data_IF_434031754783
#
_entry.id   IF_434031754783
#
_cell.length_a   1.000
_cell.length_b   1.000
_cell.length_c   1.000
_cell.angle_alpha   90.00
_cell.angle_beta   90.00
_cell.angle_gamma   90.00
#
_symmetry.space_group_name_H-M   'P 1'
#
loop_
_entity.id
_entity.type
_entity.pdbx_description
1 polymer ?
#
# COMPACT_ATOMS: atom_id res chain seq x y z
N UNK A 1 -23.78 -0.92 32.30
CA UNK A 1 -22.63 -0.55 30.84
C UNK A 1 -21.35 0.06 31.49
N UNK A 2 -20.46 -0.24 30.61
CA UNK A 2 -19.01 0.40 31.51
C UNK A 2 -18.82 1.85 31.94
N UNK A 3 -18.41 2.75 32.82
CA UNK A 3 -18.60 3.95 33.25
C UNK A 3 -17.91 5.12 32.24
N UNK A 4 -18.98 5.78 31.52
CA UNK A 4 -18.89 6.37 30.62
C UNK A 4 -17.69 7.58 31.38
N UNK A 5 -16.54 7.30 30.16
CA UNK A 5 -15.46 8.22 30.72
C UNK A 5 -16.48 9.84 30.67
N UNK A 6 -15.79 10.51 31.71
CA UNK A 6 -16.54 12.10 31.71
C UNK A 6 -15.48 12.82 30.86
N UNK A 7 -16.35 13.16 29.64
CA UNK A 7 -15.58 14.02 28.93
C UNK A 7 -15.68 15.47 29.52
N UNK A 8 -14.03 15.85 29.72
CA UNK A 8 -13.96 17.54 30.38
C UNK A 8 -14.62 18.46 28.97
N UNK A 9 -13.99 18.22 27.84
CA UNK A 9 -14.35 18.75 26.39
C UNK A 9 -14.85 18.22 25.55
N UNK A 10 -15.80 18.92 24.63
CA UNK A 10 -16.06 17.99 23.81
C UNK A 10 -15.85 19.49 22.98
N UNK A 11 -15.13 19.38 21.69
CA UNK A 11 -14.73 20.02 20.32
C UNK A 11 -15.75 19.49 19.40
N UNK A 12 -16.06 20.64 18.26
CA UNK A 12 -16.56 20.19 17.27
C UNK A 12 -15.62 20.42 16.45
N UNK A 13 -15.39 19.84 15.18
CA UNK A 13 -14.50 20.26 14.27
C UNK A 13 -15.48 20.79 13.09
N UNK A 14 -16.50 20.43 12.94
CA UNK A 14 -17.43 21.27 11.87
C UNK A 14 -18.77 21.76 12.76
N UNK A 15 -19.51 22.72 13.08
CA UNK A 15 -20.83 22.67 13.57
C UNK A 15 -21.94 22.63 12.92
N UNK A 16 -21.33 22.36 11.29
CA UNK A 16 -22.63 22.47 10.41
C UNK A 16 -23.34 21.53 10.59
N UNK A 17 -24.67 22.24 11.00
CA UNK A 17 -26.03 20.86 11.37
C UNK A 17 -25.63 21.09 12.69
N UNK A 18 -25.36 21.00 13.82
CA UNK A 18 -25.01 20.42 15.10
C UNK A 18 -25.62 21.94 15.72
N UNK A 19 -27.22 20.99 16.56
CA UNK A 19 -27.92 22.00 17.68
C UNK A 19 -26.48 22.67 18.81
N UNK A 20 -27.04 24.29 18.56
CA UNK A 20 -26.01 24.56 19.53
C UNK A 20 -26.30 24.18 20.79
N UNK A 21 -25.34 23.84 22.14
CA UNK A 21 -25.16 23.25 23.32
C UNK A 21 -24.57 23.84 24.37
N UNK A 22 -24.05 24.01 25.68
CA UNK A 22 -23.37 24.37 26.27
C UNK A 22 -21.72 23.48 26.57
N UNK A 23 -22.10 22.07 26.18
CA UNK A 23 -21.36 20.99 26.59
C UNK A 23 -20.14 21.12 25.37
N UNK A 24 -20.39 21.70 24.18
CA UNK A 24 -19.08 21.64 23.26
C UNK A 24 -18.87 23.09 22.92
N UNK A 25 -17.93 22.98 22.06
CA UNK A 25 -17.17 24.62 21.60
C UNK A 25 -16.87 23.93 20.50
N UNK A 26 -17.07 25.06 19.19
CA UNK A 26 -16.28 24.93 17.74
C UNK A 26 -14.76 24.75 17.91
N UNK A 27 -14.32 24.59 16.93
CA UNK A 27 -12.55 24.07 16.30
C UNK A 27 -12.14 25.55 16.79
N UNK A 28 -13.19 26.39 15.53
CA UNK A 28 -12.62 27.79 15.18
C UNK A 28 -13.07 28.74 16.62
N UNK A 29 -13.56 28.57 17.88
CA UNK A 29 -14.00 29.47 18.84
C UNK A 29 -12.86 28.76 20.06
N UNK A 30 -12.55 27.52 20.00
CA UNK A 30 -11.28 26.98 20.87
C UNK A 30 -9.57 27.78 19.85
N UNK A 31 -10.05 27.78 18.67
CA UNK A 31 -8.30 28.19 18.17
C UNK A 31 -8.21 29.58 18.87
N UNK A 32 -9.19 30.64 18.17
CA UNK A 32 -9.69 31.92 18.73
C UNK A 32 -8.97 32.17 20.21
N UNK A 33 -9.65 31.24 20.67
CA UNK A 33 -9.20 31.49 22.66
C UNK A 33 -7.61 31.44 22.38
N UNK A 34 -7.19 29.97 21.83
CA UNK A 34 -5.88 30.09 21.86
C UNK A 34 -4.92 30.93 21.13
N UNK A 35 -5.58 31.23 20.05
CA UNK A 35 -4.64 32.61 19.80
C UNK A 35 -4.71 34.18 20.75
N UNK A 36 -5.94 34.26 21.44
CA UNK A 36 -5.48 35.17 22.73
C UNK A 36 -4.73 35.31 23.51
N UNK A 37 -4.27 33.52 23.92
CA UNK A 37 -3.41 32.80 24.78
C UNK A 37 -2.06 33.12 24.60
N UNK A 38 -1.85 33.23 23.33
CA UNK A 38 -0.57 32.57 22.23
C UNK A 38 1.08 33.54 23.91
N UNK A 39 0.41 34.66 23.79
CA UNK A 39 1.90 35.58 24.92
C UNK A 39 1.44 34.88 25.73
N UNK A 40 0.77 34.96 26.68
CA UNK A 40 0.41 34.26 27.96
C UNK A 40 1.07 33.24 27.94
N UNK A 41 0.90 31.87 26.77
CA UNK A 41 1.12 30.93 27.24
C UNK A 41 2.67 30.43 26.65
N UNK A 42 3.37 31.72 26.05
CA UNK A 42 4.39 30.82 25.36
C UNK A 42 5.93 30.63 26.18
N UNK A 43 6.16 30.97 27.66
CA UNK A 43 6.99 30.32 28.14
C UNK A 43 6.44 28.69 28.62
N UNK A 44 5.12 28.41 29.17
CA UNK A 44 5.03 27.11 29.67
C UNK A 44 5.06 26.12 28.10
N UNK A 45 4.59 26.80 27.11
CA UNK A 45 4.90 25.54 25.50
C UNK A 45 6.13 25.93 25.28
N UNK A 46 7.23 26.53 25.48
CA UNK A 46 8.75 26.62 25.40
C UNK A 46 8.98 25.32 26.47
N UNK A 47 8.67 25.55 27.54
CA UNK A 47 9.42 24.54 28.45
C UNK A 47 8.94 23.33 28.20
N UNK A 48 7.37 22.26 27.85
CA UNK A 48 6.60 21.71 27.60
C UNK A 48 7.30 20.91 26.23
N UNK A 49 8.02 21.93 25.36
CA UNK A 49 8.62 21.51 24.02
C UNK A 49 10.45 21.23 24.70
N UNK A 50 10.84 21.65 25.24
CA UNK A 50 12.42 21.77 25.92
C UNK A 50 11.85 20.48 26.73
N UNK A 51 11.19 19.92 27.51
CA UNK A 51 11.15 18.57 28.54
C UNK A 51 10.67 17.75 27.57
N UNK A 52 10.24 17.45 26.03
CA UNK A 52 10.36 16.06 25.25
C UNK A 52 11.67 15.55 25.02
N UNK A 53 11.77 14.40 25.58
CA UNK A 53 12.79 13.92 25.37
C UNK A 53 11.93 12.58 23.85
N UNK A 54 13.63 12.05 23.17
CA UNK A 54 13.07 11.01 22.45
C UNK A 54 12.49 9.93 22.85
N UNK A 55 12.50 9.38 24.47
CA UNK A 55 11.66 8.47 24.86
C UNK A 55 10.05 8.55 25.07
N UNK A 56 9.99 9.94 25.09
CA UNK A 56 8.42 10.36 25.34
C UNK A 56 7.47 10.16 24.14
N UNK A 57 6.18 9.51 24.09
CA UNK A 57 5.28 8.90 23.23
C UNK A 57 4.89 10.04 22.42
N UNK A 58 4.87 9.99 20.84
CA UNK A 58 4.40 10.61 19.70
C UNK A 58 3.01 10.84 19.72
N UNK A 59 2.54 9.22 19.33
CA UNK A 59 1.13 9.29 19.04
C UNK A 59 1.13 7.86 19.41
N UNK A 60 -0.41 7.50 19.36
CA UNK A 60 -0.51 6.16 19.31
C UNK A 60 -1.16 5.59 18.03
N UNK A 61 -0.95 5.07 17.68
CA UNK A 61 -1.62 4.56 16.09
C UNK A 61 -2.33 3.24 16.32
N UNK A 62 -3.53 3.16 16.19
CA UNK A 62 -4.78 2.51 16.30
C UNK A 62 -4.25 1.36 15.14
N UNK A 63 -4.10 -0.41 15.09
CA UNK A 63 -3.97 -1.01 13.76
C UNK A 63 -5.53 -1.58 14.15
N UNK A 64 -6.18 -1.95 12.78
CA UNK A 64 -7.39 -2.72 12.30
C UNK A 64 -6.95 -4.25 12.58
N UNK A 65 -6.34 -5.22 13.34
CA UNK A 65 -6.35 -6.49 13.77
C UNK A 65 -6.90 -7.20 12.97
N UNK A 66 -6.90 -8.06 12.47
CA UNK A 66 -7.53 -8.96 11.33
C UNK A 66 -8.29 -9.80 12.39
N UNK A 67 -7.99 -10.28 13.68
CA UNK A 67 -8.27 -11.28 14.70
C UNK A 67 -8.50 -10.75 15.88
N UNK A 68 -9.40 -9.67 16.16
CA UNK A 68 -9.59 -8.76 16.97
C UNK A 68 -10.33 -7.34 17.63
N UNK A 69 -10.10 -6.33 18.83
CA UNK A 69 -9.88 -5.24 18.97
C UNK A 69 -8.41 -4.97 18.45
N UNK A 70 -9.01 -3.28 17.83
CA UNK A 70 -7.96 -2.58 17.62
C UNK A 70 -6.72 -2.29 18.86
N UNK A 71 -5.81 -2.46 18.12
CA UNK A 71 -4.57 -2.24 19.33
C UNK A 71 -3.95 -0.61 19.14
N UNK A 72 -3.91 -0.09 20.60
CA UNK A 72 -3.35 0.92 20.09
C UNK A 72 -1.41 0.55 20.30
N UNK A 73 -0.83 1.08 18.80
CA UNK A 73 0.14 0.83 18.74
C UNK A 73 1.69 2.08 19.60
N UNK A 74 1.92 1.90 20.32
CA UNK A 74 2.90 3.04 21.04
C UNK A 74 3.98 3.71 20.40
N UNK A 75 4.32 4.64 19.69
CA UNK A 75 5.11 5.37 18.99
C UNK A 75 5.54 6.29 19.34
N UNK A 76 7.33 5.98 19.75
CA UNK A 76 7.98 7.27 20.14
C UNK A 76 8.74 7.99 19.50
N UNK A 77 9.02 9.23 20.16
CA UNK A 77 9.87 10.60 19.06
C UNK A 77 11.28 9.75 19.29
N UNK A 78 11.80 8.55 19.62
CA UNK A 78 12.76 7.86 19.25
C UNK A 78 12.44 6.96 17.86
N UNK A 79 11.21 6.40 18.09
CA UNK A 79 10.98 5.38 16.79
C UNK A 79 10.86 6.05 15.65
N UNK A 80 9.73 7.30 16.01
CA UNK A 80 9.65 8.05 14.70
C UNK A 80 11.02 8.74 13.72
N UNK A 81 11.69 9.53 14.56
CA UNK A 81 13.27 10.13 13.86
C UNK A 81 14.08 8.83 13.39
N UNK A 82 14.30 7.75 14.10
CA UNK A 82 15.32 7.01 13.65
C UNK A 82 14.58 6.82 12.45
N UNK A 83 13.32 7.09 11.81
CA UNK A 83 13.23 6.44 10.62
C UNK A 83 13.59 7.09 9.94
N UNK A 84 12.95 8.25 9.91
CA UNK A 84 13.67 9.41 9.29
C UNK A 84 15.15 9.88 9.09
N UNK A 85 16.04 9.50 10.24
CA UNK A 85 17.39 9.58 10.03
C UNK A 85 17.94 8.49 9.32
N UNK A 86 17.14 6.74 9.63
CA UNK A 86 17.60 5.88 8.26
C UNK A 86 17.55 5.91 6.73
N UNK A 87 15.85 6.77 6.60
CA UNK A 87 15.65 7.03 5.34
C UNK A 87 16.56 7.81 4.17
N UNK A 88 17.14 9.09 5.23
CA UNK A 88 18.18 9.68 4.57
C UNK A 88 19.60 9.05 4.79
N UNK A 89 20.25 8.53 5.60
CA UNK A 89 21.53 7.54 5.73
C UNK A 89 20.90 6.71 4.41
N UNK A 90 20.00 5.92 3.72
CA UNK A 90 20.14 4.97 2.93
C UNK A 90 19.76 5.35 1.54
N UNK A 91 19.01 7.39 1.22
CA UNK A 91 19.00 7.82 0.54
C UNK A 91 17.57 7.27 -0.49
N UNK A 92 16.99 6.92 0.80
CA UNK A 92 15.46 6.40 0.36
C UNK A 92 14.64 7.89 0.23
N UNK A 93 14.77 8.34 1.18
CA UNK A 93 14.01 9.64 1.06
C UNK A 93 15.41 10.93 1.43
N UNK A 94 15.83 11.85 0.72
CA UNK A 94 16.89 12.86 0.60
C UNK A 94 16.45 14.21 -0.10
N UNK A 95 17.16 15.33 0.26
CA UNK A 95 16.92 16.74 0.10
C UNK A 95 16.41 16.71 -1.44
N UNK A 96 17.54 16.39 -2.48
CA UNK A 96 16.96 16.56 -3.68
C UNK A 96 15.61 15.81 -4.34
N UNK A 97 14.98 14.95 -3.42
CA UNK A 97 13.46 14.89 -3.58
C UNK A 97 12.80 15.94 -3.12
N UNK A 98 13.28 17.10 -1.94
CA UNK A 98 12.54 17.92 -1.37
C UNK A 98 12.14 18.96 -2.49
N UNK A 99 13.24 19.28 -2.74
CA UNK A 99 13.01 20.71 -3.68
C UNK A 99 11.79 20.20 -5.13
N UNK A 100 11.28 19.43 -5.51
CA UNK A 100 10.24 18.79 -5.60
C UNK A 100 8.90 18.98 -5.06
N UNK A 101 8.91 19.06 -3.69
CA UNK A 101 8.19 18.45 -2.56
C UNK A 101 7.55 16.92 -2.45
N UNK A 102 7.36 16.78 -1.39
CA UNK A 102 6.74 15.33 -0.62
C UNK A 102 5.27 15.49 -1.34
N UNK A 103 4.68 14.50 -1.99
CA UNK A 103 2.83 14.33 -1.96
C UNK A 103 2.17 13.80 -1.29
N UNK A 104 1.52 14.59 -0.09
CA UNK A 104 0.77 13.72 0.68
C UNK A 104 -0.32 13.53 0.09
N UNK A 105 -1.12 12.15 0.46
CA UNK A 105 -2.65 12.09 0.22
C UNK A 105 -2.82 10.82 0.92
N UNK A 106 -2.23 10.26 1.12
CA UNK A 106 -2.11 9.08 2.58
C UNK A 106 -2.86 9.94 3.66
N UNK A 107 -3.50 8.61 3.86
CA UNK A 107 -4.21 9.27 6.06
C UNK A 107 -3.65 9.40 6.74
N UNK A 108 -3.18 10.53 7.42
CA UNK A 108 -2.56 11.12 8.61
C UNK A 108 -2.62 9.56 9.89
N UNK A 109 -4.03 9.20 9.89
CA UNK A 109 -3.92 7.63 11.05
C UNK A 109 -3.31 6.80 10.28
N UNK A 110 -2.44 6.54 9.12
CA UNK A 110 -1.52 5.76 9.01
C UNK A 110 -0.22 5.88 9.24
N UNK A 111 0.40 5.07 9.59
CA UNK A 111 2.13 5.48 10.06
C UNK A 111 2.08 5.61 8.58
N UNK A 112 2.11 4.99 7.66
CA UNK A 112 2.99 5.20 6.21
C UNK A 112 2.64 7.00 5.59
N UNK A 113 1.31 7.86 5.78
CA UNK A 113 1.21 9.07 5.92
C UNK A 113 1.79 10.15 6.84
N UNK A 114 1.99 9.48 7.95
CA UNK A 114 2.48 10.36 9.23
C UNK A 114 4.01 10.22 8.70
N UNK A 115 4.55 8.94 8.03
CA UNK A 115 6.00 8.94 8.03
C UNK A 115 6.25 10.46 6.82
N UNK A 116 5.47 10.14 5.64
CA UNK A 116 5.46 11.47 4.51
C UNK A 116 5.19 13.04 5.55
N UNK A 117 4.11 12.97 6.21
CA UNK A 117 4.11 14.56 6.88
C UNK A 117 5.12 14.44 7.85
N UNK A 118 5.62 13.78 8.74
CA UNK A 118 7.10 14.36 9.13
C UNK A 118 8.36 14.15 8.51
N UNK A 119 8.68 13.55 7.28
CA UNK A 119 9.66 13.82 6.12
C UNK A 119 9.49 15.55 5.76
N UNK A 120 8.42 16.14 5.63
CA UNK A 120 8.35 17.25 4.98
C UNK A 120 9.42 18.62 5.97
N UNK A 121 9.41 18.31 7.82
CA UNK A 121 9.81 19.37 8.82
C UNK A 121 11.07 18.67 8.57
N UNK A 122 11.45 17.38 8.39
CA UNK A 122 12.71 16.61 8.38
C UNK A 122 13.72 17.36 7.52
N UNK A 123 13.27 17.24 6.49
CA UNK A 123 14.26 17.47 5.15
C UNK A 123 13.96 18.59 4.65
N UNK A 124 13.48 19.51 5.26
CA UNK A 124 12.87 21.28 5.05
C UNK A 124 12.53 21.15 3.42
N UNK A 125 11.56 20.11 3.28
CA UNK A 125 10.83 19.68 2.07
C UNK A 125 9.10 20.20 2.20
N UNK A 126 8.77 21.22 0.97
CA UNK A 126 7.18 21.27 0.79
C UNK A 126 6.49 20.29 0.84
N UNK A 127 5.34 20.14 1.50
CA UNK A 127 4.27 18.96 1.41
C UNK A 127 3.23 19.60 0.45
N UNK A 128 2.67 18.56 -0.52
CA UNK A 128 1.64 19.16 -1.13
C UNK A 128 0.65 18.32 -0.64
N UNK A 129 -0.29 18.62 -0.06
CA UNK A 129 -2.04 17.68 0.50
C UNK A 129 -2.52 18.02 -0.58
N UNK A 130 -2.80 16.35 -1.11
CA UNK A 130 -4.00 15.94 -1.95
C UNK A 130 -4.83 15.27 -0.97
N UNK A 131 -5.71 15.22 -1.95
CA UNK A 131 -7.39 13.76 -2.34
C UNK A 131 -7.18 12.79 -3.44
N UNK A 132 -7.91 11.81 -3.23
CA UNK A 132 -7.86 10.77 -3.61
C UNK A 132 -8.59 11.86 -5.09
N UNK A 133 -9.79 12.30 -5.10
CA UNK A 133 -10.21 12.83 -6.36
C UNK A 133 -10.01 13.76 -7.11
N UNK A 134 -8.68 14.38 -6.58
CA UNK A 134 -8.10 15.53 -7.49
C UNK A 134 -6.46 14.91 -7.46
N UNK A 135 -6.29 13.71 -7.39
CA UNK A 135 -4.73 13.22 -7.26
C UNK A 135 -4.54 13.44 -8.44
N UNK A 136 -4.84 13.18 -9.58
CA UNK A 136 -4.20 13.19 -11.36
C UNK A 136 -3.81 14.80 -11.40
N UNK A 137 -4.67 15.52 -11.28
CA UNK A 137 -4.62 16.87 -11.17
C UNK A 137 -3.60 17.62 -9.91
N UNK A 138 -3.49 17.17 -9.25
CA UNK A 138 -2.50 18.14 -8.28
C UNK A 138 -1.57 17.35 -8.38
N UNK A 139 -1.61 16.33 -8.67
CA UNK A 139 0.09 15.85 -9.57
C UNK A 139 0.55 16.23 -10.77
N UNK A 140 -0.28 16.53 -11.68
CA UNK A 140 0.13 17.48 -12.70
C UNK A 140 0.59 18.73 -12.85
N UNK A 141 -0.33 19.24 -12.06
CA UNK A 141 -0.02 20.35 -11.65
C UNK A 141 1.36 20.51 -10.70
N UNK A 142 1.45 19.87 -9.73
CA UNK A 142 2.39 20.61 -8.50
C UNK A 142 3.65 19.58 -9.15
N UNK A 143 3.74 18.43 -9.81
CA UNK A 143 5.33 17.89 -10.19
C UNK A 143 6.11 17.12 -9.02
N UNK A 144 5.45 16.16 -8.08
CA UNK A 144 6.45 16.38 -7.31
C UNK A 144 7.45 16.04 -7.40
N UNK A 145 9.24 15.89 -6.37
CA UNK A 145 9.75 15.01 -6.54
C UNK A 145 10.04 13.87 -5.85
N UNK A 146 8.96 13.32 -5.03
CA UNK A 146 8.69 12.18 -4.75
C UNK A 146 7.60 11.80 -4.30
N UNK A 147 6.97 10.52 -4.84
CA UNK A 147 5.22 10.26 -4.44
C UNK A 147 5.38 8.85 -3.71
N UNK A 148 4.75 8.70 -2.59
CA UNK A 148 4.74 7.58 -1.96
C UNK A 148 2.74 7.19 -2.48
N UNK A 149 2.84 6.19 -2.27
CA UNK A 149 0.87 5.66 -2.68
C UNK A 149 1.23 3.70 -2.69
N UNK A 150 0.05 3.26 -2.21
CA UNK A 150 -0.33 1.97 -2.03
C UNK A 150 0.02 1.47 -3.64
N UNK A 151 0.36 0.27 -3.60
CA UNK A 151 0.02 -0.75 -4.89
C UNK A 151 -0.83 -0.34 -5.64
N UNK A 152 -1.97 -0.35 -5.53
CA UNK A 152 -3.37 0.09 -6.31
C UNK A 152 -3.71 1.38 -6.76
N UNK A 153 -2.79 2.04 -6.84
CA UNK A 153 -2.37 3.70 -7.49
C UNK A 153 -2.05 3.17 -8.35
N UNK A 154 -0.65 2.18 -8.52
CA UNK A 154 0.25 2.53 -9.63
C UNK A 154 -0.13 0.87 -10.27
N UNK A 155 -1.07 0.17 -10.06
CA UNK A 155 -1.75 -0.38 -10.91
C UNK A 155 -3.08 0.15 -11.56
N UNK A 156 -3.65 1.03 -11.51
CA UNK A 156 -4.90 1.77 -12.00
C UNK A 156 -3.57 2.89 -12.90
N UNK A 157 -2.95 3.36 -12.48
CA UNK A 157 -1.87 4.21 -13.74
C UNK A 157 -1.54 3.71 -14.97
N UNK A 158 -0.74 2.52 -14.51
CA UNK A 158 -0.61 1.12 -15.63
C UNK A 158 -1.57 0.80 -16.50
N UNK A 159 -2.37 0.35 -15.85
CA UNK A 159 -3.79 -0.09 -16.71
C UNK A 159 -4.52 1.03 -17.73
N UNK A 160 -4.29 2.62 -16.76
CA UNK A 160 -5.27 3.91 -17.99
C UNK A 160 -4.13 3.99 -18.82
N UNK A 161 -2.72 3.81 -18.62
CA UNK A 161 -1.29 4.25 -19.64
C UNK A 161 -1.96 3.08 -20.71
N UNK A 162 -1.78 1.76 -20.37
CA UNK A 162 -2.09 0.75 -21.73
C UNK A 162 -3.34 0.96 -22.51
N UNK A 163 -4.32 1.34 -21.88
CA UNK A 163 -5.50 1.46 -22.05
C UNK A 163 -5.42 2.42 -23.50
N UNK A 164 -5.16 3.64 -23.19
CA UNK A 164 -5.12 4.86 -23.89
C UNK A 164 -3.87 4.11 -25.09
N UNK A 165 -2.91 3.42 -24.89
CA UNK A 165 -1.65 3.04 -25.65
C UNK A 165 -2.77 2.10 -26.84
N UNK A 166 -3.68 0.98 -26.57
CA UNK A 166 -4.16 0.07 -27.04
C UNK A 166 -5.43 1.17 -27.87
N UNK A 167 -5.34 2.39 -27.44
CA UNK A 167 -6.79 2.63 -28.66
C UNK A 167 -6.04 3.76 -29.33
N UNK A 168 -4.30 3.60 -29.39
CA UNK A 168 -3.64 4.24 -30.29
C UNK A 168 -3.52 3.33 -31.56
N UNK A 169 -3.07 3.90 -32.93
CA UNK A 169 -3.62 3.57 -34.28
C UNK A 169 -1.83 3.94 -34.91
N UNK A 170 -1.32 3.07 -36.13
CA UNK A 170 -0.16 2.82 -36.65
C UNK A 170 0.45 3.58 -36.34
N UNK A 171 1.61 4.01 -36.40
CA UNK A 171 2.84 4.87 -36.45
C UNK A 171 2.72 5.21 -34.47
N UNK A 172 1.73 5.38 -34.00
CA UNK A 172 1.78 6.09 -32.58
C UNK A 172 2.36 4.45 -31.79
N UNK A 173 1.13 3.64 -31.99
CA UNK A 173 1.46 2.48 -31.39
C UNK A 173 2.49 1.57 -31.34
N UNK A 174 3.13 1.55 -32.72
CA UNK A 174 4.78 0.71 -32.68
C UNK A 174 5.31 1.54 -32.16
N UNK A 175 5.60 2.79 -32.04
CA UNK A 175 6.51 3.97 -31.07
C UNK A 175 6.33 3.45 -30.14
N UNK A 176 5.07 3.99 -29.26
CA UNK A 176 5.18 3.09 -28.07
C UNK A 176 5.36 1.81 -27.55
N UNK A 177 4.84 0.58 -28.17
CA UNK A 177 5.40 -1.20 -28.21
C UNK A 177 6.96 -0.58 -27.79
N UNK A 178 7.64 0.08 -28.65
CA UNK A 178 8.82 0.04 -29.14
C UNK A 178 9.79 0.64 -28.40
N UNK A 179 8.85 1.74 -27.66
CA UNK A 179 9.44 2.54 -26.37
C UNK A 179 9.71 2.20 -25.17
N UNK A 180 8.67 1.06 -24.57
CA UNK A 180 8.61 0.53 -23.78
C UNK A 180 9.47 -0.94 -23.76
N UNK A 181 9.85 -1.48 -24.88
CA UNK A 181 10.57 -2.57 -24.91
C UNK A 181 11.86 -2.27 -24.68
N UNK A 182 11.76 -1.28 -25.78
CA UNK A 182 13.33 -0.71 -24.69
C UNK A 182 13.58 -0.03 -23.89
N UNK A 183 12.15 0.62 -23.16
CA UNK A 183 12.74 0.47 -21.54
C UNK A 183 12.54 -0.27 -20.84
N UNK A 184 12.64 -1.52 -20.81
CA UNK A 184 12.39 -3.04 -20.28
C UNK A 184 13.81 -3.60 -20.72
N UNK A 185 14.47 -3.40 -21.84
CA UNK A 185 15.89 -3.71 -21.69
C UNK A 185 17.02 -3.19 -21.23
N UNK A 186 16.23 -1.48 -20.58
CA UNK A 186 17.13 -0.85 -19.26
C UNK A 186 16.84 -1.52 -18.15
N UNK A 187 15.81 -2.02 -17.43
CA UNK A 187 15.82 -2.62 -16.28
C UNK A 187 16.70 -3.08 -15.47
N UNK A 188 17.54 -4.42 -16.09
CA UNK A 188 18.66 -4.25 -15.03
C UNK A 188 19.03 -3.75 -14.70
N UNK A 189 20.00 -2.73 -15.63
CA UNK A 189 20.59 -2.02 -15.50
C UNK A 189 20.21 -0.63 -14.16
N UNK A 190 19.62 -0.11 -14.48
CA UNK A 190 18.71 0.63 -13.33
C UNK A 190 18.77 -0.34 -12.13
N UNK A 191 18.14 -1.68 -12.06
CA UNK A 191 17.95 -1.89 -11.15
C UNK A 191 19.21 -2.55 -10.34
N UNK A 192 20.17 -2.35 -10.94
CA UNK A 192 21.74 -2.68 -10.70
C UNK A 192 22.24 -1.35 -9.88
N UNK A 193 21.81 -0.02 -10.09
CA UNK A 193 22.48 1.06 -10.56
C UNK A 193 23.75 1.43 -11.23
N UNK A 194 23.75 0.34 -12.81
CA UNK A 194 24.56 0.51 -13.71
C UNK A 194 24.73 1.42 -15.22
N UNK A 195 25.28 2.18 -15.30
CA UNK A 195 25.25 3.22 -16.84
C UNK A 195 24.99 1.84 -17.32
N UNK A 196 23.70 2.36 -18.54
CA UNK A 196 23.34 1.95 -19.60
C UNK A 196 24.48 1.42 -20.96
N UNK A 197 25.09 0.64 -21.26
CA UNK A 197 25.58 0.35 -22.44
C UNK A 197 24.95 1.30 -23.55
N UNK A 198 26.25 1.87 -24.29
CA UNK A 198 26.41 3.27 -24.99
C UNK A 198 25.62 3.15 -26.06
N UNK A 199 25.09 2.10 -27.22
CA UNK A 199 23.71 1.97 -27.82
C UNK A 199 22.46 1.48 -27.05
N UNK A 200 22.50 1.08 -26.62
CA UNK A 200 20.98 0.66 -25.53
C UNK A 200 21.03 2.48 -24.74
N UNK A 201 22.03 2.76 -23.69
CA UNK A 201 21.42 4.12 -23.76
C UNK A 201 21.29 5.22 -25.01
N UNK A 202 21.94 5.55 -26.12
CA UNK A 202 20.97 6.12 -26.90
C UNK A 202 19.69 5.65 -27.32
N UNK A 203 19.51 4.22 -27.33
CA UNK A 203 17.83 4.02 -27.92
C UNK A 203 17.20 4.35 -27.09
N UNK A 204 17.68 3.98 -25.43
CA UNK A 204 16.46 4.59 -24.88
C UNK A 204 16.37 6.40 -24.16
N UNK A 205 17.55 7.31 -25.29
CA UNK A 205 17.07 8.63 -24.61
C UNK A 205 16.18 9.03 -26.34
N UNK A 206 16.39 8.03 -27.05
CA UNK A 206 15.09 8.46 -28.30
C UNK A 206 13.59 7.87 -28.09
N UNK A 207 13.67 6.74 -26.93
CA UNK A 207 12.13 6.11 -26.61
C UNK A 207 11.49 7.60 -25.64
N UNK A 208 12.32 7.87 -24.53
CA UNK A 208 12.28 8.84 -23.29
C UNK A 208 11.83 10.36 -24.22
N UNK A 209 12.25 10.67 -25.21
CA UNK A 209 12.39 12.16 -25.56
C UNK A 209 10.94 12.01 -26.60
N UNK A 210 10.92 10.62 -27.27
CA UNK A 210 9.67 10.45 -28.10
C UNK A 210 8.28 10.19 -27.54
N UNK A 211 8.54 9.63 -26.41
CA UNK A 211 6.98 8.85 -25.57
C UNK A 211 7.44 8.61 -24.09
N UNK A 212 8.27 8.53 -23.54
CA UNK A 212 8.25 7.99 -21.89
C UNK A 212 8.02 9.54 -20.98
N UNK A 213 8.91 10.34 -21.39
CA UNK A 213 8.69 11.50 -21.40
C UNK A 213 7.25 13.00 -20.77
N UNK A 214 6.85 12.27 -22.06
CA UNK A 214 5.13 12.27 -21.86
C UNK A 214 4.42 11.73 -21.71
N UNK A 215 4.20 10.56 -21.65
CA UNK A 215 3.33 9.45 -20.51
C UNK A 215 4.14 10.16 -19.09
N UNK A 216 5.35 10.24 -18.94
CA UNK A 216 5.76 11.01 -17.40
C UNK A 216 5.11 12.14 -16.69
N UNK A 217 4.99 13.22 -18.20
CA UNK A 217 4.62 14.30 -17.46
C UNK A 217 2.93 14.44 -17.83
N UNK A 218 2.41 13.36 -18.39
CA UNK A 218 1.03 13.52 -18.39
C UNK A 218 0.46 12.84 -16.91
N UNK A 219 1.17 12.24 -16.39
CA UNK A 219 1.08 11.81 -14.67
C UNK A 219 1.99 12.89 -13.72
N UNK A 220 2.40 13.94 -14.51
CA UNK A 220 3.10 14.47 -13.16
C UNK A 220 4.50 14.08 -12.35
N UNK A 221 5.11 12.98 -13.22
CA UNK A 221 5.91 12.52 -13.01
C UNK A 221 7.48 12.63 -13.30
N UNK A 222 7.47 13.75 -14.21
CA UNK A 222 8.29 14.11 -15.00
C UNK A 222 9.24 14.48 -14.26
N UNK A 223 9.38 14.70 -13.03
CA UNK A 223 10.54 15.56 -12.04
C UNK A 223 10.88 14.60 -10.75
N UNK A 224 9.66 13.79 -10.86
CA UNK A 224 9.88 13.04 -9.73
C UNK A 224 11.20 11.92 -9.80
N UNK A 225 11.93 11.89 -8.99
CA UNK A 225 13.30 11.07 -8.25
C UNK A 225 12.88 9.90 -7.91
N UNK A 226 11.72 9.32 -7.29
CA UNK A 226 11.56 8.38 -6.34
C UNK A 226 10.09 8.42 -6.64
N UNK A 227 9.37 6.56 -7.08
CA UNK A 227 8.10 6.63 -6.45
C UNK A 227 8.03 5.73 -5.08
N UNK A 228 7.56 5.81 -4.28
CA UNK A 228 7.64 4.72 -3.15
C UNK A 228 6.46 4.13 -2.98
N UNK A 229 6.56 2.69 -2.94
CA UNK A 229 5.59 1.42 -2.81
C UNK A 229 5.32 1.03 -1.56
N UNK A 230 3.81 0.89 -0.91
CA UNK A 230 4.16 0.67 0.74
C UNK A 230 2.87 0.08 1.34
N UNK A 231 2.45 -0.74 2.05
CA UNK A 231 1.42 -1.02 2.84
C UNK A 231 0.59 -2.46 1.91
N UNK A 232 1.06 -3.19 0.78
CA UNK A 232 0.63 -4.23 0.29
C UNK A 232 1.77 -4.44 -0.73
N UNK A 233 1.53 -6.17 -1.12
CA UNK A 233 2.59 -6.79 -1.95
C UNK A 233 2.36 -5.68 -3.61
N UNK A 234 3.38 -5.78 -3.78
CA UNK A 234 3.65 -4.55 -5.54
C UNK A 234 3.36 -5.79 -6.18
N UNK A 235 2.86 -5.89 -7.34
CA UNK A 235 2.65 -6.97 -8.44
C UNK A 235 4.26 -6.53 -9.17
N UNK A 236 4.94 -7.86 -9.40
CA UNK A 236 6.38 -7.55 -10.26
C UNK A 236 6.42 -6.58 -11.48
N UNK A 237 5.02 -7.50 -12.54
CA UNK A 237 4.58 -6.37 -14.10
C UNK A 237 4.61 -5.63 -13.73
N UNK A 238 4.12 -4.93 -12.79
CA UNK A 238 3.77 -2.91 -12.48
C UNK A 238 4.88 -2.29 -11.98
N UNK A 239 5.91 -3.43 -11.33
CA UNK A 239 7.11 -2.86 -11.02
C UNK A 239 8.16 -2.23 -11.97
N UNK A 240 7.71 -3.62 -12.77
CA UNK A 240 8.77 -3.70 -14.12
C UNK A 240 8.05 -2.44 -15.13
N UNK A 241 7.18 -2.16 -14.79
CA UNK A 241 6.70 -1.09 -16.02
C UNK A 241 6.94 0.54 -15.61
N UNK A 242 6.64 0.74 -14.17
CA UNK A 242 7.50 2.00 -14.08
C UNK A 242 8.96 1.97 -14.43
N UNK A 243 9.62 1.01 -14.05
CA UNK A 243 11.46 0.69 -14.53
C UNK A 243 11.75 1.38 -15.82
N UNK A 244 10.77 0.38 -16.23
CA UNK A 244 10.65 0.83 -18.24
C UNK A 244 10.83 1.74 -18.50
N UNK A 245 9.77 2.72 -17.96
CA UNK A 245 9.67 4.13 -18.10
C UNK A 245 10.82 4.85 -17.79
N UNK A 246 11.46 4.44 -17.08
CA UNK A 246 12.82 5.47 -16.25
C UNK A 246 12.25 6.06 -15.18
N UNK A 247 11.82 5.50 -14.73
CA UNK A 247 10.93 6.03 -13.24
C UNK A 247 11.35 4.77 -12.15
N UNK A 248 12.11 5.23 -10.54
CA UNK A 248 12.44 4.38 -9.78
C UNK A 248 11.41 3.51 -9.23
N UNK A 249 10.71 3.18 -8.83
CA UNK A 249 9.35 2.62 -8.14
C UNK A 249 10.04 1.49 -6.86
N UNK A 250 9.68 1.94 -5.78
CA UNK A 250 10.91 1.71 -4.87
C UNK A 250 9.99 0.84 -4.19
N UNK A 251 9.89 -0.20 -3.67
CA UNK A 251 8.93 -1.28 -3.07
C UNK A 251 9.40 -1.24 -1.80
N UNK A 252 8.89 -0.96 -0.49
CA UNK A 252 8.86 -1.12 1.00
C UNK A 252 8.11 -1.71 1.73
N UNK A 253 8.64 -2.20 3.07
CA UNK A 253 8.24 -2.96 3.69
C UNK A 253 7.58 -2.32 5.19
N UNK A 254 7.06 -2.96 6.19
CA UNK A 254 7.17 -2.54 7.66
C UNK A 254 5.67 -2.06 7.79
N UNK A 255 5.44 -2.23 8.91
CA UNK A 255 4.27 -2.48 9.73
C UNK A 255 3.82 -1.02 10.49
N UNK A 256 2.80 -0.95 11.29
CA UNK A 256 2.24 -0.01 12.30
C UNK A 256 3.42 0.54 13.54
N UNK A 257 3.54 -0.92 13.99
CA UNK A 257 4.85 -1.73 14.57
C UNK A 257 6.11 -0.94 14.08
N UNK A 258 6.19 -1.15 13.53
CA UNK A 258 7.96 -0.46 13.04
C UNK A 258 8.19 0.96 12.49
N UNK A 259 7.37 2.07 12.46
CA UNK A 259 7.24 3.37 12.25
C UNK A 259 7.64 3.62 10.78
N UNK A 260 7.35 3.42 9.78
CA UNK A 260 6.38 2.09 9.38
C UNK A 260 7.64 0.98 8.76
N UNK A 261 8.64 1.93 8.68
CA UNK A 261 9.57 1.04 7.77
C UNK A 261 10.46 0.07 8.18
N UNK A 262 10.65 -1.17 7.05
CA UNK A 262 11.96 -2.53 7.98
C UNK A 262 12.78 -2.60 6.83
N UNK A 263 12.44 -2.28 5.76
CA UNK A 263 13.22 -2.69 4.43
C UNK A 263 12.60 -1.99 2.91
N UNK A 264 13.56 -1.85 2.22
CA UNK A 264 13.09 -0.87 0.76
C UNK A 264 14.29 -1.26 -0.14
N UNK A 265 13.46 -1.47 -1.32
CA UNK A 265 14.20 -0.70 -2.61
C UNK A 265 14.63 -0.16 -2.91
N UNK A 266 16.42 0.19 -2.64
CA UNK A 266 16.73 1.75 -3.11
C UNK A 266 17.21 2.02 -4.08
N UNK A 267 17.61 3.09 -4.34
CA UNK A 267 18.16 3.45 -6.04
C UNK A 267 19.05 3.15 -6.62
N UNK A 268 19.41 2.78 -6.86
CA UNK A 268 20.34 1.30 -8.05
C UNK A 268 20.76 0.28 -7.06
N UNK A 269 19.89 -0.36 -5.89
CA UNK A 269 19.70 -1.75 -5.37
C UNK A 269 18.61 -1.73 -5.15
N UNK A 270 17.84 -2.19 -6.95
CA UNK A 270 16.43 -2.88 -6.83
C UNK A 270 16.05 -4.22 -7.11
N UNK A 271 15.30 -4.79 -6.44
CA UNK A 271 15.13 -6.18 -7.35
C UNK A 271 13.93 -6.68 -6.95
N UNK A 272 13.72 -6.61 -8.25
CA UNK A 272 11.67 -6.75 -8.80
C UNK A 272 11.71 -8.02 -7.65
N UNK A 273 10.34 -7.89 -7.35
CA UNK A 273 9.88 -9.02 -6.68
C UNK A 273 10.19 -9.52 -4.99
N UNK A 274 10.69 -8.28 -4.47
CA UNK A 274 11.43 -8.14 -3.36
C UNK A 274 10.69 -6.74 -2.58
N UNK A 275 10.63 -6.86 -1.05
CA UNK A 275 10.69 -5.55 -0.49
C UNK A 275 12.19 -5.09 -0.05
N UNK A 276 12.79 -5.21 -0.81
CA UNK A 276 14.09 -4.62 -0.20
C UNK A 276 15.11 -4.64 0.26
N UNK A 277 16.07 -4.15 0.68
CA UNK A 277 17.01 -4.23 2.01
C UNK A 277 16.60 -3.64 2.98
N UNK A 278 17.38 -4.70 4.30
CA UNK A 278 17.06 -3.52 5.69
C UNK A 278 17.02 -2.13 5.21
N UNK A 279 16.38 -1.00 6.08
CA UNK A 279 16.85 0.00 6.11
C UNK A 279 17.52 0.48 7.07
N UNK A 280 19.14 1.10 6.79
CA UNK A 280 20.03 1.85 7.98
C UNK A 280 20.19 0.66 8.82
N UNK A 281 20.32 1.07 10.30
CA UNK A 281 20.64 0.20 11.11
C UNK A 281 19.43 -0.87 11.40
N UNK A 282 17.94 -0.96 10.81
CA UNK A 282 17.07 -2.40 11.20
C UNK A 282 17.55 -3.44 10.78
N UNK A 283 18.03 -4.67 12.08
CA UNK A 283 18.04 -5.84 11.66
C UNK A 283 16.89 -6.70 11.38
N UNK A 284 17.22 -7.78 10.80
CA UNK A 284 16.04 -8.43 10.14
C UNK A 284 16.94 -9.99 10.00
N UNK A 285 15.47 -10.92 10.31
CA UNK A 285 15.81 -12.12 10.95
C UNK A 285 15.15 -12.86 10.61
N UNK A 286 15.26 -14.01 9.87
CA UNK A 286 14.37 -15.47 9.20
C UNK A 286 14.32 -15.97 10.42
N UNK A 287 13.13 -16.56 10.86
CA UNK A 287 12.81 -17.81 11.87
C UNK A 287 12.90 -19.11 11.32
N UNK A 288 12.77 -19.99 11.84
CA UNK A 288 12.97 -21.38 11.96
C UNK A 288 11.30 -22.27 10.93
N UNK A 289 10.40 -21.64 11.39
CA UNK A 289 8.90 -20.76 11.10
C UNK A 289 8.82 -20.65 9.91
N UNK A 290 9.90 -19.45 9.30
CA UNK A 290 9.63 -18.68 8.08
C UNK A 290 9.61 -17.23 8.85
N UNK A 291 8.77 -17.20 10.10
CA UNK A 291 8.83 -15.48 10.39
C UNK A 291 9.76 -14.94 10.17
N UNK A 292 9.04 -13.65 9.47
CA UNK A 292 9.83 -12.07 9.73
C UNK A 292 10.36 -11.83 10.80
N UNK A 293 11.27 -11.21 11.75
CA UNK A 293 12.12 -11.15 12.98
C UNK A 293 12.43 -9.59 12.63
N UNK A 294 12.32 -8.59 13.15
CA UNK A 294 12.67 -7.50 13.30
C UNK A 294 13.62 -6.79 14.22
N UNK A 295 15.02 -5.74 14.74
CA UNK A 295 15.04 -5.28 15.99
C UNK A 295 15.87 -3.84 15.07
N UNK A 296 15.28 -2.90 15.82
CA UNK A 296 15.84 -1.39 15.44
C UNK A 296 15.31 -0.40 16.46
N UNK A 297 15.79 1.06 16.66
CA UNK A 297 15.37 1.84 16.94
C UNK A 297 13.65 2.05 16.35
N UNK A 298 13.35 2.00 15.58
CA UNK A 298 12.13 2.27 14.94
C UNK A 298 11.10 1.85 15.17
N UNK A 299 11.31 0.24 16.33
CA UNK A 299 10.25 -0.92 16.76
C UNK A 299 9.38 0.21 17.56
N UNK A 300 8.43 -0.32 17.52
CA UNK A 300 7.40 0.16 18.98
C UNK A 300 8.05 -0.38 20.09
N UNK A 301 7.45 0.17 21.58
CA UNK A 301 7.77 -0.82 22.94
C UNK A 301 6.90 -1.56 23.00
N UNK A 302 5.70 -1.60 21.92
CA UNK A 302 4.18 -2.52 22.68
C UNK A 302 3.04 -1.99 22.30
N UNK A 303 1.93 -2.35 22.98
CA UNK A 303 0.58 -1.68 22.21
C UNK A 303 0.27 -1.14 24.28
N UNK A 304 -0.76 0.25 23.94
CA UNK A 304 -1.24 0.78 25.22
C UNK A 304 -2.40 -0.39 25.58
N UNK A 305 -2.35 -0.49 26.96
CA UNK A 305 -2.75 -0.87 27.82
C UNK A 305 -3.21 -2.42 27.59
N UNK A 306 -2.21 -3.05 26.93
CA UNK A 306 -1.96 -4.63 26.09
C UNK A 306 -1.15 -5.53 26.88
N UNK A 307 -0.64 -5.55 27.78
CA UNK A 307 0.67 -6.13 28.18
C UNK A 307 0.85 -7.27 28.14
N UNK A 308 0.07 -8.72 27.68
CA UNK A 308 -0.21 -9.40 27.53
C UNK A 308 0.56 -10.05 25.88
N UNK A 309 -0.55 -8.88 24.99
CA UNK A 309 0.15 -8.87 23.36
C UNK A 309 1.15 -8.39 23.18
N UNK A 310 1.60 -7.24 23.91
CA UNK A 310 3.00 -6.66 24.13
C UNK A 310 4.34 -7.89 24.04
N UNK A 311 4.28 -8.70 25.28
CA UNK A 311 4.92 -10.09 25.52
C UNK A 311 4.60 -10.70 24.17
N UNK A 312 3.65 -11.19 23.92
CA UNK A 312 3.72 -12.26 23.12
C UNK A 312 4.13 -11.41 21.63
N UNK A 313 4.31 -10.30 21.08
CA UNK A 313 4.68 -9.53 20.20
C UNK A 313 6.49 -9.15 20.26
N UNK A 314 7.37 -9.94 21.01
CA UNK A 314 8.78 -10.01 21.21
C UNK A 314 9.00 -10.63 21.89
N UNK A 315 10.31 -11.53 21.41
CA UNK A 315 11.20 -12.91 22.10
C UNK A 315 12.10 -12.07 23.01
N UNK A 316 12.72 -13.11 24.25
CA UNK A 316 13.00 -13.00 25.37
C UNK A 316 14.76 -12.31 24.30
N UNK A 317 15.33 -12.40 23.56
CA UNK A 317 16.57 -11.49 22.86
C UNK A 317 16.12 -10.12 22.36
N UNK A 318 14.46 -9.78 22.28
CA UNK A 318 13.72 -8.29 21.58
C UNK A 318 14.18 -8.40 20.52
N UNK A 319 14.03 -9.46 19.87
CA UNK A 319 12.94 -9.18 18.24
C UNK A 319 11.76 -9.51 18.10
N UNK A 320 11.23 -8.18 17.34
CA UNK A 320 9.60 -8.02 17.38
C UNK A 320 9.49 -9.60 16.02
N UNK A 321 8.74 -9.98 16.27
CA UNK A 321 7.53 -10.79 15.75
C UNK A 321 6.57 -10.03 14.54
N UNK A 322 6.78 -10.15 13.34
CA UNK A 322 6.58 -9.39 12.66
C UNK A 322 4.85 -10.11 11.96
N UNK A 323 4.67 -10.99 12.13
CA UNK A 323 3.80 -12.12 11.90
C UNK A 323 3.50 -11.94 10.09
N UNK A 324 4.51 -11.86 9.53
CA UNK A 324 4.91 -12.33 8.37
C UNK A 324 5.91 -12.75 7.98
N UNK A 325 5.27 -14.15 6.72
CA UNK A 325 6.58 -14.89 6.69
C UNK A 325 7.46 -14.53 5.14
N UNK A 326 8.33 -15.11 5.31
CA UNK A 326 9.51 -14.84 4.38
C UNK A 326 10.81 -15.07 4.35
N UNK A 327 11.77 -14.67 3.17
CA UNK A 327 13.32 -15.12 2.94
C UNK A 327 13.84 -14.35 3.14
N UNK A 328 15.25 -14.17 3.01
CA UNK A 328 16.09 -13.17 2.67
C UNK A 328 17.48 -13.76 1.72
N UNK A 329 17.73 -13.63 0.93
CA UNK A 329 18.76 -14.11 -0.09
C UNK A 329 20.08 -13.49 0.47
N UNK A 330 21.59 -14.21 -0.14
CA UNK A 330 22.73 -13.83 -0.34
C UNK A 330 23.35 -12.65 -0.07
N UNK A 331 22.33 -11.61 -1.07
CA UNK A 331 22.56 -10.23 -1.11
C UNK A 331 21.68 -9.54 -0.23
N UNK A 332 21.21 -10.50 1.13
CA UNK A 332 20.11 -9.43 2.04
C UNK A 332 18.30 -9.05 1.72
N UNK A 333 18.44 -8.54 0.29
CA UNK A 333 17.03 -9.04 -0.10
C UNK A 333 16.10 -9.86 1.00
N UNK A 334 14.98 -9.05 1.05
CA UNK A 334 13.97 -9.86 1.83
C UNK A 334 12.88 -10.08 1.04
N UNK A 335 12.34 -11.21 0.52
CA UNK A 335 11.14 -11.30 0.45
C UNK A 335 9.75 -11.75 1.03
N UNK A 336 9.01 -11.18 0.98
CA UNK A 336 7.61 -11.52 1.91
C UNK A 336 6.83 -12.82 0.90
N UNK A 337 6.55 -13.80 1.60
CA UNK A 337 5.67 -15.03 0.94
C UNK A 337 4.67 -15.57 1.85
N UNK A 338 4.22 -14.43 2.44
CA UNK A 338 2.83 -14.32 3.29
C UNK A 338 2.27 -14.16 4.72
N UNK A 339 1.67 -13.92 4.90
CA UNK A 339 1.35 -13.62 6.49
C UNK A 339 0.79 -14.83 7.59
N UNK A 340 1.49 -14.97 8.79
CA UNK A 340 1.25 -16.41 9.33
C UNK A 340 -0.29 -16.84 9.99
N UNK A 341 -0.97 -15.93 10.09
CA UNK A 341 -2.21 -15.79 10.29
C UNK A 341 -3.23 -15.71 8.85
N UNK A 342 -3.00 -15.82 7.75
CA UNK A 342 -3.73 -15.58 6.81
C UNK A 342 -3.44 -17.05 5.93
N UNK A 343 -2.19 -17.91 6.35
CA UNK A 343 -2.16 -18.94 5.75
C UNK A 343 -3.68 -20.03 5.28
N UNK A 344 -3.82 -19.98 4.30
CA UNK A 344 -5.02 -21.49 4.48
C UNK A 344 -4.31 -22.33 4.43
N UNK A 345 -4.78 -23.47 5.12
CA UNK A 345 -4.45 -24.84 4.69
C UNK A 345 -5.51 -26.00 4.10
N UNK A 346 -5.09 -26.01 3.17
CA UNK A 346 -6.05 -26.70 2.11
C UNK A 346 -6.62 -28.43 2.82
N UNK A 347 -7.74 -28.90 2.82
CA UNK A 347 -8.13 -30.34 3.03
C UNK A 347 -6.58 -31.30 3.33
N UNK A 348 -5.91 -31.07 1.76
CA UNK A 348 -4.80 -32.42 1.09
C UNK A 348 -3.58 -31.61 1.87
N UNK A 349 -3.31 -30.47 2.93
CA UNK A 349 -2.29 -30.50 3.33
C UNK A 349 -1.39 -29.43 3.14
N UNK A 350 -1.81 -28.81 2.13
CA UNK A 350 -1.12 -27.73 1.65
C UNK A 350 -1.45 -26.48 1.24
N UNK A 351 -0.33 -25.42 1.52
CA UNK A 351 -0.38 -24.35 1.85
C UNK A 351 -0.99 -23.28 1.09
N UNK A 352 -2.17 -21.88 1.67
CA UNK A 352 -2.04 -21.26 0.13
C UNK A 352 -2.09 -20.04 0.74
N UNK A 353 -1.15 -19.43 -0.35
CA UNK A 353 -0.78 -17.68 0.08
C UNK A 353 -2.03 -16.73 -0.52
N UNK A 354 -3.05 -16.41 0.45
CA UNK A 354 -4.05 -15.53 -0.58
C UNK A 354 -3.82 -14.43 -1.02
N UNK A 355 -3.28 -13.90 -0.60
CA UNK A 355 -2.40 -12.14 -0.98
C UNK A 355 -1.88 -12.50 -2.53
N UNK A 356 -0.87 -13.03 -2.79
CA UNK A 356 -0.62 -13.57 -4.29
C UNK A 356 -1.77 -14.00 -5.35
N UNK A 357 -2.59 -14.59 -4.53
CA UNK A 357 -3.41 -14.76 -5.53
C UNK A 357 -4.51 -14.17 -5.74
N UNK A 358 -4.75 -12.94 -4.78
CA UNK A 358 -5.82 -12.18 -4.96
C UNK A 358 -5.30 -10.92 -5.76
N UNK A 359 -4.08 -11.09 -4.94
CA UNK A 359 -2.92 -9.44 -6.05
C UNK A 359 -3.13 -9.70 -7.27
N UNK A 360 -3.04 -11.05 -8.04
CA UNK A 360 -3.16 -11.50 -9.43
C UNK A 360 -4.36 -11.22 -9.89
N UNK A 361 -5.33 -11.74 -9.28
CA UNK A 361 -6.32 -10.85 -9.79
C UNK A 361 -6.92 -10.11 -10.36
N UNK A 362 -6.44 -8.93 -8.97
CA UNK A 362 -6.97 -7.49 -8.95
C UNK A 362 -6.07 -7.01 -10.28
N UNK A 363 -5.30 -7.54 -11.07
CA UNK A 363 -4.51 -7.04 -11.97
C UNK A 363 -5.67 -6.91 -13.50
N UNK A 364 -6.47 -7.71 -13.35
CA UNK A 364 -8.21 -7.11 -14.10
C UNK A 364 -8.46 -5.64 -13.88
N UNK A 365 -8.36 -4.70 -14.64
CA UNK A 365 -8.76 -3.38 -13.86
C UNK A 365 -10.46 -3.13 -13.26
N UNK A 366 -11.16 -4.07 -13.99
CA UNK A 366 -12.54 -4.22 -13.81
C UNK A 366 -12.67 -4.86 -12.23
N UNK A 367 -11.78 -5.38 -11.61
CA UNK A 367 -11.77 -6.07 -10.31
C UNK A 367 -11.31 -5.31 -9.19
N UNK A 368 -12.40 -4.43 -8.46
CA UNK A 368 -12.03 -3.63 -7.73
C UNK A 368 -11.11 -4.62 -6.41
N UNK A 369 -11.97 -6.13 -5.67
CA UNK A 369 -11.50 -6.91 -4.48
C UNK A 369 -11.63 -8.30 -4.73
N UNK A 370 -11.05 -9.13 -4.26
CA UNK A 370 -10.75 -10.26 -4.46
C UNK A 370 -10.47 -11.02 -3.20
N UNK A 371 -11.05 -11.78 -3.02
CA UNK A 371 -11.24 -12.81 -1.77
C UNK A 371 -11.18 -14.00 -2.09
N UNK A 372 -9.77 -14.83 -2.01
CA UNK A 372 -9.90 -16.14 -2.06
C UNK A 372 -10.28 -17.34 -0.88
N UNK A 373 -10.77 -17.92 -1.11
CA UNK A 373 -11.26 -19.34 -0.13
C UNK A 373 -10.76 -20.47 -0.85
N UNK A 374 -9.74 -21.32 0.59
CA UNK A 374 -9.21 -22.95 0.22
C UNK A 374 -8.88 -23.14 1.89
N UNK A 375 -8.94 -22.59 2.84
CA UNK A 375 -9.21 -23.33 4.08
C UNK A 375 -9.78 -23.88 4.58
N UNK A 376 -9.21 -25.48 4.69
CA UNK A 376 -9.74 -26.85 5.12
C UNK A 376 -10.80 -27.11 3.97
N UNK A 377 -10.35 -26.55 2.74
CA UNK A 377 -11.16 -26.81 1.83
C UNK A 377 -10.19 -27.59 0.46
N UNK A 378 -10.86 -28.46 -0.38
CA UNK A 378 -10.28 -29.19 -1.13
C UNK A 378 -9.55 -28.60 -2.74
N UNK A 379 -10.17 -27.42 -2.60
CA UNK A 379 -9.36 -26.26 -3.71
C UNK A 379 -9.61 -25.02 -3.48
N UNK A 380 -9.04 -23.95 -4.45
CA UNK A 380 -9.17 -22.48 -4.38
C UNK A 380 -10.45 -22.15 -4.90
N UNK A 381 -11.28 -21.71 -4.40
CA UNK A 381 -12.67 -20.41 -4.74
C UNK A 381 -12.00 -19.29 -4.54
N UNK A 382 -12.78 -18.06 -5.19
CA UNK A 382 -12.84 -16.85 -5.70
C UNK A 382 -14.21 -16.16 -5.35
N UNK A 383 -14.24 -14.93 -3.79
CA UNK A 383 -15.26 -13.99 -4.32
C UNK A 383 -14.53 -12.32 -4.97
N UNK A 384 -15.36 -12.21 -6.09
CA UNK A 384 -14.45 -11.33 -7.29
C UNK A 384 -15.57 -9.47 -7.06
N UNK A 385 -15.31 -8.55 -6.51
CA UNK A 385 -16.33 -7.71 -6.40
C UNK A 385 -15.35 -6.93 -7.44
N UNK A 386 -16.59 -6.40 -8.46
CA UNK A 386 -16.42 -5.28 -9.35
C UNK A 386 -16.60 -4.30 -8.96
N UNK A 387 -15.09 -3.24 -9.95
CA UNK A 387 -15.14 -1.96 -9.66
C UNK A 387 -16.36 -1.35 -10.69
N UNK A 388 -17.47 -0.41 -9.96
CA UNK A 388 -18.44 0.45 -11.15
C UNK A 388 -17.73 1.10 -12.17
N UNK A 389 -17.14 1.72 -11.58
CA UNK A 389 -16.26 3.15 -12.82
C UNK A 389 -15.22 2.15 -13.88
N UNK A 390 -14.58 1.62 -13.25
CA UNK A 390 -13.88 0.82 -14.12
C UNK A 390 -14.89 -0.13 -15.36
N UNK A 391 -16.09 -1.03 -14.75
CA UNK A 391 -16.73 -1.90 -15.18
C UNK A 391 -17.18 -0.83 -16.49
N UNK A 392 -18.37 0.44 -16.38
CA UNK A 392 -18.07 1.32 -17.18
C UNK A 392 -17.09 1.86 -18.26
N UNK A 393 -16.22 2.05 -17.51
CA UNK A 393 -15.43 2.54 -19.02
C UNK A 393 -15.02 1.43 -19.78
N UNK A 394 -14.90 0.49 -19.18
CA UNK A 394 -14.67 -0.95 -20.08
C UNK A 394 -15.81 -1.20 -21.33
N UNK A 395 -17.52 -1.36 -20.37
CA UNK A 395 -18.02 -1.46 -21.34
C UNK A 395 -18.27 -0.33 -22.48
N UNK A 396 -18.17 0.55 -21.90
CA UNK A 396 -18.13 1.98 -23.37
C UNK A 396 -16.90 1.51 -24.55
N UNK A 397 -15.64 1.32 -23.81
CA UNK A 397 -14.59 0.91 -24.80
C UNK A 397 -14.81 -0.66 -25.50
N UNK A 398 -15.48 -1.32 -25.14
CA UNK A 398 -15.63 -2.77 -25.64
C UNK A 398 -16.83 -2.71 -26.34
N UNK A 399 -17.99 -2.13 -26.20
CA UNK A 399 -19.36 -1.94 -26.62
C UNK A 399 -19.83 -3.24 -25.60
N UNK A 400 -19.58 -3.79 -24.63
CA UNK A 400 -20.49 -5.13 -23.72
C UNK A 400 -21.52 -4.01 -22.62
N UNK A 401 -21.78 -4.84 -22.14
CA UNK A 401 -23.03 -4.23 -20.95
C UNK A 401 -21.91 -4.01 -19.85
N UNK A 402 -22.36 -2.33 -19.73
CA UNK A 402 -22.55 -2.11 -17.89
C UNK A 402 -23.24 -3.12 -17.35
N UNK A 403 -23.21 -4.19 -16.83
CA UNK A 403 -23.49 -4.93 -15.98
C UNK A 403 -22.24 -6.37 -15.25
N UNK A 404 -22.70 -6.05 -13.98
CA UNK A 404 -21.59 -7.25 -13.49
C UNK A 404 -21.75 -8.39 -13.35
N UNK A 405 -22.92 -8.80 -13.80
CA UNK A 405 -23.96 -10.03 -13.88
C UNK A 405 -23.84 -10.29 -14.97
N UNK A 406 -23.48 -9.73 -16.05
CA UNK A 406 -23.61 -9.79 -17.50
C UNK A 406 -22.70 -11.03 -17.88
N UNK A 407 -22.92 -12.48 -18.73
CA UNK A 407 -22.38 -12.73 -19.26
C UNK A 407 -20.65 -12.57 -19.95
N UNK A 408 -20.87 -11.46 -20.87
CA UNK A 408 -19.49 -10.37 -20.97
C UNK A 408 -18.50 -10.36 -19.90
N UNK A 409 -19.00 -9.64 -18.99
CA UNK A 409 -18.40 -9.39 -17.68
C UNK A 409 -17.69 -11.08 -16.78
N UNK A 410 -18.41 -11.92 -17.16
CA UNK A 410 -18.29 -13.03 -16.41
C UNK A 410 -16.99 -13.74 -17.52
N UNK A 411 -17.24 -13.57 -18.53
CA UNK A 411 -16.65 -14.12 -19.49
C UNK A 411 -15.03 -13.53 -19.45
N UNK A 412 -15.55 -11.98 -19.61
CA UNK A 412 -13.90 -11.58 -19.03
C UNK A 412 -13.17 -11.41 -17.91
N UNK A 413 -13.70 -12.08 -16.82
CA UNK A 413 -12.89 -12.84 -15.60
C UNK A 413 -13.01 -14.35 -15.75
N UNK A 414 -13.91 -14.96 -16.17
CA UNK A 414 -12.63 -16.10 -16.21
C UNK A 414 -11.86 -16.20 -17.37
N UNK A 415 -11.75 -15.36 -18.17
CA UNK A 415 -10.57 -15.46 -19.20
C UNK A 415 -8.95 -14.78 -18.92
N UNK A 416 -9.42 -13.56 -17.58
CA UNK A 416 -8.41 -13.85 -16.35
C UNK A 416 -7.91 -14.93 -15.69
N UNK A 417 -9.01 -15.26 -15.01
CA UNK A 417 -8.60 -16.34 -13.52
C UNK A 417 -7.91 -17.43 -14.69
N UNK A 418 -8.46 -17.73 -15.80
CA UNK A 418 -7.60 -18.81 -16.50
C UNK A 418 -5.94 -18.19 -16.88
N UNK A 419 -5.68 -17.07 -16.84
CA UNK A 419 -4.45 -16.43 -17.21
C UNK A 419 -3.89 -16.52 -15.85
N UNK A 420 -4.26 -15.82 -14.66
CA UNK A 420 -3.37 -16.14 -13.45
C UNK A 420 -3.07 -17.89 -13.28
N UNK A 421 -3.84 -18.65 -12.94
CA UNK A 421 -3.91 -19.78 -13.03
C UNK A 421 -3.03 -20.60 -14.10
N UNK A 422 -2.15 -19.96 -14.91
CA UNK A 422 -1.22 -20.74 -15.72
C UNK A 422 0.06 -20.37 -14.74
N UNK A 423 0.75 -21.74 -14.63
CA UNK A 423 2.11 -21.65 -14.10
C UNK A 423 2.39 -21.81 -12.78
N UNK A 424 0.70 -22.13 -12.06
CA UNK A 424 0.60 -21.95 -10.79
C UNK A 424 0.36 -24.06 -10.29
N UNK A 425 0.95 -23.96 -9.79
CA UNK A 425 0.65 -25.53 -8.86
C UNK A 425 -1.16 -26.02 -8.50
N UNK A 426 -1.65 -27.16 -9.41
CA UNK A 426 -2.57 -27.32 -9.20
C UNK A 426 -3.77 -27.45 -8.53
N UNK A 427 -3.02 -27.29 -6.99
CA UNK A 427 -3.70 -27.07 -5.66
C UNK A 427 -3.99 -25.51 -5.09
N UNK A 428 -2.78 -24.47 -6.42
CA UNK A 428 -3.02 -22.94 -6.10
C UNK A 428 -4.21 -22.34 -7.27
N UNK A 429 -4.46 -23.18 -8.00
CA UNK A 429 -5.23 -22.37 -9.36
C UNK A 429 -7.09 -22.25 -8.74
N UNK A 430 -7.40 -21.18 -9.02
CA UNK A 430 -8.91 -20.70 -8.52
C UNK A 430 -9.76 -21.33 -9.41
N UNK A 431 -10.32 -22.49 -9.13
CA UNK A 431 -11.33 -23.30 -9.48
C UNK A 431 -12.80 -23.05 -10.08
N UNK A 432 -13.36 -22.23 -9.30
CA UNK A 432 -14.54 -21.45 -8.94
C UNK A 432 -14.29 -20.22 -8.68
N UNK A 433 -15.40 -19.59 -8.79
CA UNK A 433 -15.61 -17.84 -8.47
C UNK A 433 -16.66 -17.20 -8.60
N UNK A 434 -17.02 -16.39 -7.51
CA UNK A 434 -18.38 -15.73 -8.21
C UNK A 434 -18.26 -14.10 -8.03
N UNK A 435 -19.19 -13.59 -8.57
CA UNK A 435 -19.10 -12.23 -8.68
C UNK A 435 -20.48 -11.31 -7.76
N UNK A 436 -19.48 -10.51 -6.74
CA UNK A 436 -20.22 -10.35 -5.15
C UNK A 436 -19.95 -8.62 -5.52
N UNK A 437 -21.31 -7.74 -4.88
CA UNK A 437 -21.36 -6.48 -4.85
C UNK A 437 -20.15 -5.81 -4.42
N UNK A 438 -19.44 -4.77 -4.98
CA UNK A 438 -18.58 -3.80 -4.48
C UNK A 438 -18.15 -3.78 -3.29
N UNK A 439 -17.14 -4.25 -2.89
CA UNK A 439 -16.50 -3.88 -1.00
C UNK A 439 -16.79 -2.65 -0.72
N UNK A 440 -17.10 -1.97 0.30
CA UNK A 440 -16.47 0.02 0.78
C UNK A 440 -17.03 -0.12 2.03
N UNK A 441 -16.10 0.88 2.88
CA UNK A 441 -16.27 1.25 4.10
C UNK A 441 -17.49 1.42 4.58
N UNK A 442 -18.88 1.74 3.86
CA UNK A 442 -20.35 1.91 4.17
C UNK A 442 -20.43 0.48 4.44
N UNK A 443 -20.52 -0.31 3.51
CA UNK A 443 -21.21 -1.50 3.71
C UNK A 443 -20.75 -2.91 4.58
N UNK A 444 -19.51 -2.13 5.48
CA UNK A 444 -18.78 -2.75 6.52
C UNK A 444 -17.61 -3.51 6.02
N UNK A 445 -17.67 -3.94 4.58
CA UNK A 445 -17.05 -5.37 4.05
C UNK A 445 -14.77 -4.66 3.59
N UNK A 446 -15.13 -3.16 4.11
CA UNK A 446 -13.42 -2.92 4.08
C UNK A 446 -12.96 -2.19 5.63
N UNK A 447 -11.88 -2.03 5.89
CA UNK A 447 -11.58 -0.88 7.16
C UNK A 447 -11.78 0.47 6.60
N UNK A 448 -11.36 1.39 7.31
CA UNK A 448 -11.14 2.79 6.70
C UNK A 448 -10.00 2.93 6.09
N UNK A 449 -8.84 1.79 6.15
CA UNK A 449 -7.82 2.10 5.20
C UNK A 449 -7.81 0.97 4.35
N UNK A 450 -9.29 0.94 3.60
CA UNK A 450 -9.57 0.21 2.31
C UNK A 450 -8.99 -1.46 2.23
N UNK A 451 -8.85 -1.69 3.73
CA UNK A 451 -8.62 -3.54 3.64
C UNK A 451 -9.85 -4.65 3.51
N UNK A 452 -9.66 -5.22 3.06
CA UNK A 452 -10.74 -6.05 3.52
C UNK A 452 -11.04 -6.85 4.44
N UNK A 453 -11.78 -6.56 5.31
CA UNK A 453 -11.98 -7.29 6.65
C UNK A 453 -12.61 -8.82 6.13
N UNK A 454 -11.38 -9.71 5.50
CA UNK A 454 -11.79 -10.72 5.23
C UNK A 454 -12.43 -12.25 5.97
N UNK A 455 -13.00 -12.07 7.33
CA UNK A 455 -14.05 -13.06 8.16
C UNK A 455 -15.38 -12.05 7.99
N UNK A 456 -15.82 -10.80 8.09
CA UNK A 456 -17.05 -10.03 7.45
C UNK A 456 -17.23 -10.58 6.12
N UNK A 457 -16.33 -11.05 4.91
CA UNK A 457 -17.02 -10.82 3.87
C UNK A 457 -17.27 -12.40 3.61
N UNK A 458 -16.23 -13.57 4.29
CA UNK A 458 -16.24 -15.08 4.44
C UNK A 458 -17.86 -15.04 4.80
N UNK A 459 -18.58 -14.62 6.23
CA UNK A 459 -19.29 -14.68 7.16
C UNK A 459 -20.50 -14.23 6.04
N UNK A 460 -20.81 -12.96 5.24
CA UNK A 460 -21.42 -12.51 4.51
C UNK A 460 -22.00 -13.07 3.39
N UNK A 461 -20.88 -13.61 2.87
CA UNK A 461 -21.36 -14.75 1.62
C UNK A 461 -21.48 -16.38 1.97
N UNK A 462 -21.63 -16.87 2.94
CA UNK A 462 -21.12 -18.76 3.18
C UNK A 462 -22.38 -18.88 2.34
N UNK A 463 -23.07 -18.48 1.70
CA UNK A 463 -23.76 -19.43 1.03
C UNK A 463 -23.74 -19.89 -0.46
N UNK A 464 -22.86 -18.40 -0.89
CA UNK A 464 -22.01 -18.33 -2.24
C UNK A 464 -20.88 -19.28 -2.22
N UNK A 465 -20.02 -19.10 -1.04
CA UNK A 465 -19.10 -19.95 -0.80
C UNK A 465 -19.14 -21.71 -0.77
N UNK A 466 -20.68 -21.32 -0.50
CA UNK A 466 -21.09 -23.03 -0.06
C UNK A 466 -21.53 -23.66 -1.05
N UNK A 467 -22.15 -23.12 -2.28
CA UNK A 467 -22.23 -23.40 -3.50
C UNK A 467 -21.11 -23.94 -4.55
N UNK A 468 -19.88 -23.06 -4.68
CA UNK A 468 -19.21 -23.03 -4.87
C UNK A 468 -18.40 -24.91 -4.80
N UNK A 469 -18.59 -25.13 -3.69
CA UNK A 469 -17.55 -26.66 -2.63
C UNK A 469 -19.02 -27.68 -3.07
N UNK A 470 -20.43 -27.11 -3.55
CA UNK A 470 -21.19 -28.45 -3.50
C UNK A 470 -20.83 -29.57 -5.02
N UNK A 471 -20.84 -30.49 -4.13
CA UNK A 471 -20.71 -31.90 -5.48
C UNK A 471 -21.40 -31.84 -6.90
N UNK A 472 -22.07 -31.02 -6.72
CA UNK A 472 -23.59 -31.10 -7.74
C UNK A 472 -22.45 -30.14 -9.16
N UNK A 473 -21.87 -29.25 -8.40
CA UNK A 473 -20.57 -28.49 -9.97
C UNK A 473 -19.44 -29.03 -10.59
N UNK A 474 -19.26 -30.63 -9.68
CA UNK A 474 -18.40 -31.57 -9.92
C UNK A 474 -18.50 -32.41 -11.81
N UNK A 475 -20.28 -32.21 -11.55
CA UNK A 475 -20.96 -33.04 -12.80
C UNK A 475 -21.03 -32.10 -14.27
N UNK A 476 -20.64 -31.10 -14.16
CA UNK A 476 -20.71 -30.24 -14.99
C UNK A 476 -19.45 -29.64 -16.18
#
# INVERSE_FOLDING_TARGET
GPEAVKLQHLIVMDPTGVEPADDWESLADLEKRGTEKLAETAAERARRSDDQGRGDTATYTYTSGTTGPPKGVIQTNANMLSMLEQADETGLINSGMSEGGLFLFLPLAHSFGRLIELSGPFFDAPIVIATIPTLVADLTETRPGFFPAAPRVFEKMKAKIETKAAGAKGIKKTLFEWSFAVGHETVPYRCAGQPLPGLLGLKFKLADKLVLSKVKAALGFDRCLALLSGSAPLNAEVHEFFLAMGLDLLEAYGLTETCPGLTANLPGKIKVGTVGLPIGKVQIKIAEDGEILAKGENITQGYLNRPEATAEAFDDDGWFHTGDLGSMDADRFVKITGRKKELMKTSGGKYIMPAKLEGNLKLLPIIQEAVTIADTRNYVTALIAIDPEELKDWAAQTGNPDDPQSDATKAAVQAHVDHCNKGLASYETVKYFRIVPPMTTDNGLLTASLKVKRKVVLDRFGDLIAEMYDAKLKRK
#
